data_IF_540583329799
#
_entry.id   IF_540583329799
#
_cell.length_a   1.000
_cell.length_b   1.000
_cell.length_c   1.000
_cell.angle_alpha   90.00
_cell.angle_beta   90.00
_cell.angle_gamma   90.00
#
_symmetry.space_group_name_H-M   'P 1'
#
loop_
_entity.id
_entity.type
_entity.pdbx_description
1 polymer ?
#
# COMPACT_ATOMS: atom_id res chain seq x y z
N UNK A 1 -0.94 12.99 7.07
CA UNK A 1 -1.16 14.90 6.43
C UNK A 1 0.27 14.85 5.21
N UNK A 2 -0.25 15.50 3.88
CA UNK A 2 0.59 15.43 2.91
C UNK A 2 1.56 17.05 3.28
N UNK A 3 2.21 17.56 3.08
CA UNK A 3 3.41 18.43 3.04
C UNK A 3 2.47 19.71 2.64
N UNK A 4 1.82 19.76 1.64
CA UNK A 4 1.24 20.51 1.16
C UNK A 4 -0.26 21.21 1.78
N UNK A 5 -0.66 20.31 2.37
CA UNK A 5 -1.66 20.74 3.36
C UNK A 5 -0.98 21.60 4.64
N UNK A 6 -0.27 21.16 5.04
CA UNK A 6 0.59 21.27 6.59
C UNK A 6 1.13 22.46 6.23
N UNK A 7 1.18 22.83 5.25
CA UNK A 7 2.08 24.61 4.97
C UNK A 7 0.82 25.08 4.57
N UNK A 8 0.14 25.06 3.64
CA UNK A 8 -0.89 25.97 2.79
C UNK A 8 -2.30 25.65 3.84
N UNK A 9 -2.44 24.79 4.47
CA UNK A 9 -4.39 24.30 4.91
C UNK A 9 -5.20 24.40 4.05
N UNK A 10 -4.85 24.54 2.53
CA UNK A 10 -6.26 24.34 1.67
C UNK A 10 -6.01 22.71 1.68
N UNK A 11 -7.35 22.08 1.61
CA UNK A 11 -7.40 20.89 1.31
C UNK A 11 -8.17 20.63 -0.12
N UNK A 12 -6.89 19.44 -0.78
CA UNK A 12 -7.49 19.63 -2.43
C UNK A 12 -7.56 17.78 -2.41
N UNK A 13 -8.59 17.30 -3.31
CA UNK A 13 -8.97 16.04 -3.14
C UNK A 13 -8.15 15.32 -4.14
N UNK A 14 -6.69 15.93 -4.60
CA UNK A 14 -5.29 15.43 -5.09
C UNK A 14 -4.72 15.00 -4.18
N UNK A 15 -4.56 16.22 -2.96
CA UNK A 15 -3.30 15.75 -2.04
C UNK A 15 -3.47 15.35 -1.26
N UNK A 16 -4.83 15.38 -0.45
CA UNK A 16 -4.89 14.99 1.04
C UNK A 16 -5.73 13.25 0.84
N UNK A 17 -6.58 13.52 -0.10
CA UNK A 17 -7.36 12.04 0.20
C UNK A 17 -6.90 10.57 -0.84
N UNK A 18 -5.59 11.01 -1.46
CA UNK A 18 -5.02 10.11 -2.38
C UNK A 18 -3.88 9.98 -0.86
N UNK A 19 -3.18 10.85 -0.14
CA UNK A 19 -2.23 10.48 0.16
C UNK A 19 -2.78 9.46 1.91
N UNK A 20 -3.92 10.38 2.59
CA UNK A 20 -4.71 9.55 3.23
C UNK A 20 -5.31 8.09 2.98
N UNK A 21 -5.39 7.88 1.84
CA UNK A 21 -5.68 6.91 1.15
C UNK A 21 -4.37 5.63 1.17
N UNK A 22 -3.27 6.36 0.80
CA UNK A 22 -2.02 5.56 0.70
C UNK A 22 -1.14 4.80 1.88
N UNK A 23 -1.46 6.02 3.10
CA UNK A 23 -0.42 5.29 4.08
C UNK A 23 -1.70 4.42 5.40
N UNK A 24 -2.85 4.62 4.70
CA UNK A 24 -3.91 3.87 5.24
C UNK A 24 -3.44 2.39 4.45
N UNK A 25 -3.33 2.51 2.97
CA UNK A 25 -2.87 1.27 2.80
C UNK A 25 -1.59 0.41 3.30
N UNK A 26 -1.19 1.24 3.28
CA UNK A 26 0.20 0.96 4.04
C UNK A 26 0.90 0.30 5.49
N UNK A 27 -0.70 1.04 6.43
CA UNK A 27 -0.91 0.56 7.46
C UNK A 27 -1.33 -1.04 7.36
N UNK A 28 -2.78 -1.03 6.47
CA UNK A 28 -3.12 -2.33 6.14
C UNK A 28 -2.08 -3.54 5.75
N UNK A 29 -1.60 -3.17 5.22
CA UNK A 29 -0.07 -4.30 4.52
C UNK A 29 0.52 -4.73 5.97
N UNK A 30 1.08 -3.61 6.59
CA UNK A 30 2.12 -3.51 8.17
C UNK A 30 1.27 -4.33 9.37
N UNK A 31 0.38 -3.95 9.29
CA UNK A 31 -0.49 -4.21 10.52
C UNK A 31 -0.74 -2.69 11.51
N UNK A 32 -1.52 -2.83 12.17
CA UNK A 32 -1.96 -1.41 13.16
C UNK A 32 -0.50 -1.26 13.65
N UNK A 33 0.07 -2.46 14.72
CA UNK A 33 0.93 -1.85 15.85
C UNK A 33 2.10 -1.76 15.39
N UNK A 34 2.61 -2.16 14.38
CA UNK A 34 4.38 -2.35 13.19
C UNK A 34 3.85 -1.00 13.02
N UNK A 35 2.80 -0.43 12.33
CA UNK A 35 2.73 0.77 11.54
C UNK A 35 2.89 1.75 13.06
N UNK A 36 2.61 1.55 13.80
CA UNK A 36 2.08 2.51 15.13
C UNK A 36 3.79 2.46 15.71
N UNK A 37 4.23 1.49 15.67
CA UNK A 37 5.95 1.60 15.90
C UNK A 37 6.78 2.46 15.26
N UNK A 38 6.81 2.15 13.76
CA UNK A 38 7.27 2.74 13.20
C UNK A 38 7.04 4.59 12.61
N UNK A 39 5.74 4.46 12.67
CA UNK A 39 5.11 6.05 12.70
C UNK A 39 5.32 6.79 13.87
N UNK A 40 5.01 6.06 14.84
CA UNK A 40 4.71 6.67 16.42
C UNK A 40 5.52 8.01 16.81
N UNK A 41 4.71 8.81 17.89
CA UNK A 41 5.12 10.29 17.96
C UNK A 41 7.00 10.42 18.21
N UNK A 42 7.94 9.35 18.56
CA UNK A 42 9.04 9.70 18.78
C UNK A 42 9.68 9.61 17.02
N UNK A 43 9.31 9.28 16.20
CA UNK A 43 9.42 8.72 14.83
C UNK A 43 9.06 9.61 13.49
N UNK A 44 8.00 10.56 13.96
CA UNK A 44 7.21 11.70 13.03
C UNK A 44 8.12 12.17 12.40
N UNK A 45 9.42 13.16 12.59
CA UNK A 45 9.96 13.48 12.00
C UNK A 45 10.52 12.58 10.64
N UNK A 46 10.65 11.53 10.41
CA UNK A 46 10.63 10.20 9.46
C UNK A 46 9.64 10.19 8.77
N UNK A 47 8.76 10.77 7.94
CA UNK A 47 7.61 10.35 7.17
C UNK A 47 8.02 9.81 5.95
N UNK A 48 9.09 9.71 5.39
CA UNK A 48 9.69 8.19 4.60
C UNK A 48 10.31 7.46 5.47
N UNK A 49 10.45 7.18 6.50
CA UNK A 49 10.99 6.10 6.81
C UNK A 49 10.39 4.48 7.01
N UNK A 50 8.59 4.63 6.71
CA UNK A 50 7.50 3.59 6.51
C UNK A 50 7.67 3.39 5.06
N UNK A 51 7.38 4.01 4.28
CA UNK A 51 7.63 4.06 2.46
C UNK A 51 8.89 3.95 2.05
N UNK A 52 10.11 4.31 2.61
CA UNK A 52 11.43 3.48 2.27
C UNK A 52 11.79 2.34 2.95
N UNK A 53 11.65 1.81 4.14
CA UNK A 53 11.41 0.92 4.42
C UNK A 53 10.86 -0.44 4.00
N UNK A 54 9.71 -0.13 3.90
CA UNK A 54 8.44 -0.60 2.78
C UNK A 54 8.59 -1.36 1.42
N UNK A 55 9.37 -0.17 0.39
CA UNK A 55 10.24 -0.58 -0.63
C UNK A 55 11.20 -1.56 -0.61
N UNK A 56 11.66 -0.83 0.14
CA UNK A 56 13.45 -1.55 0.08
C UNK A 56 13.19 -2.86 0.96
N UNK A 57 12.33 -3.82 1.23
CA UNK A 57 11.98 -4.83 1.86
C UNK A 57 11.25 -5.59 0.86
N UNK A 58 10.21 -5.01 0.63
CA UNK A 58 9.38 -5.49 -0.67
C UNK A 58 11.06 -5.86 -2.21
N UNK A 59 11.79 -4.98 -1.87
CA UNK A 59 13.01 -5.02 -3.41
C UNK A 59 13.73 -5.86 -3.21
N UNK A 60 13.99 -6.62 -1.51
CA UNK A 60 14.86 -7.50 -0.67
C UNK A 60 14.13 -9.13 -0.93
N UNK A 61 12.67 -9.18 -1.65
CA UNK A 61 11.84 -10.33 -1.00
C UNK A 61 11.13 -10.39 0.39
N UNK A 62 11.55 -9.55 0.84
CA UNK A 62 11.09 -9.97 2.82
C UNK A 62 9.78 -9.49 2.65
N UNK A 63 8.95 -9.90 1.98
CA UNK A 63 7.64 -10.00 2.49
C UNK A 63 6.83 -10.31 3.40
N UNK A 64 7.57 -11.58 3.97
CA UNK A 64 7.34 -11.77 5.75
C UNK A 64 7.43 -11.01 6.82
N UNK A 65 8.70 -10.20 6.59
CA UNK A 65 8.78 -8.80 7.55
C UNK A 65 7.40 -8.00 7.28
N UNK A 66 7.09 -7.67 6.19
CA UNK A 66 6.16 -6.51 6.27
C UNK A 66 5.08 -6.40 5.83
N UNK A 67 4.29 -8.49 5.56
CA UNK A 67 2.84 -8.29 5.56
C UNK A 67 2.36 -8.35 7.41
N UNK A 68 1.01 -8.31 8.00
CA UNK A 68 0.60 -8.08 8.62
C UNK A 68 1.12 -9.74 9.28
N UNK A 69 1.02 -10.31 10.79
CA UNK A 69 0.92 -11.49 10.93
C UNK A 69 -0.62 -11.96 11.00
N UNK A 70 -1.36 -11.16 11.38
CA UNK A 70 -2.82 -11.89 11.11
C UNK A 70 -3.06 -12.01 10.12
N UNK A 71 -2.80 -11.85 8.68
CA UNK A 71 -2.58 -11.48 7.13
C UNK A 71 -2.00 -12.99 7.06
N UNK A 72 -0.65 -13.28 7.44
CA UNK A 72 0.12 -14.70 7.20
C UNK A 72 -0.57 -15.64 8.00
N UNK A 73 -1.32 -15.53 8.95
CA UNK A 73 -1.57 -16.99 10.05
C UNK A 73 -2.57 -17.42 9.16
N UNK A 74 -3.28 -16.52 7.95
CA UNK A 74 -4.15 -17.41 7.40
C UNK A 74 -4.25 -17.82 6.06
N UNK A 75 -2.71 -18.45 6.23
CA UNK A 75 -2.03 -18.23 4.82
C UNK A 75 -0.73 -19.25 5.33
N UNK A 76 -0.33 -20.21 5.06
CA UNK A 76 0.71 -21.16 5.37
C UNK A 76 2.09 -21.07 4.58
N UNK A 77 2.05 -20.45 3.43
CA UNK A 77 2.99 -19.36 2.45
C UNK A 77 2.20 -18.66 1.63
N UNK A 78 2.76 -17.43 1.53
CA UNK A 78 1.78 -16.30 0.53
C UNK A 78 2.75 -16.81 -1.04
N UNK A 79 1.50 -17.48 -1.51
CA UNK A 79 1.40 -17.81 -3.13
C UNK A 79 2.56 -16.37 -3.92
N UNK A 80 2.92 -17.06 -5.13
CA UNK A 80 3.37 -15.80 -5.95
C UNK A 80 2.39 -14.88 -6.59
N UNK A 81 1.28 -15.43 -6.89
CA UNK A 81 0.04 -14.51 -6.86
C UNK A 81 -0.11 -13.52 -6.21
N UNK A 82 -0.24 -13.69 -5.14
CA UNK A 82 -0.40 -12.71 -3.94
C UNK A 82 0.88 -11.79 -3.61
N UNK A 83 1.96 -12.41 -3.76
CA UNK A 83 3.01 -11.46 -3.57
C UNK A 83 3.16 -10.37 -4.81
N UNK A 84 2.78 -10.86 -6.34
CA UNK A 84 2.70 -10.07 -7.53
C UNK A 84 1.28 -8.72 -6.72
N UNK A 85 0.38 -9.19 -6.54
CA UNK A 85 -0.42 -8.29 -5.68
C UNK A 85 -0.23 -7.04 -4.69
N UNK A 86 0.47 -7.93 -3.76
CA UNK A 86 0.86 -6.37 -2.74
C UNK A 86 2.17 -6.27 -3.47
N UNK A 87 2.79 -6.05 -4.34
CA UNK A 87 3.90 -5.68 -4.79
C UNK A 87 3.24 -4.72 -5.64
N UNK A 88 1.68 -4.57 -6.58
CA UNK A 88 0.74 -4.15 -7.45
C UNK A 88 0.53 -2.84 -6.20
N UNK A 89 -0.28 -3.80 -4.85
CA UNK A 89 -0.88 -2.47 -3.65
C UNK A 89 0.24 -1.94 -3.41
N UNK A 90 1.53 -2.07 -2.69
CA UNK A 90 2.60 -1.30 -2.52
C UNK A 90 2.53 0.23 -3.54
N UNK A 91 3.25 -0.51 -4.75
CA UNK A 91 3.41 0.67 -6.10
C UNK A 91 2.12 1.59 -5.79
N UNK A 92 1.24 1.14 -5.80
CA UNK A 92 -0.13 2.15 -5.87
C UNK A 92 -0.51 3.12 -4.76
N UNK A 93 -0.25 2.31 -3.27
CA UNK A 93 -0.01 3.20 -2.03
C UNK A 93 1.33 4.45 -2.10
N UNK A 94 2.74 3.49 -2.64
CA UNK A 94 3.70 4.80 -3.04
C UNK A 94 3.65 6.09 -4.29
N UNK A 95 2.78 5.70 -4.80
CA UNK A 95 2.08 6.92 -5.99
C UNK A 95 1.07 7.79 -4.84
N UNK A 96 -0.29 6.79 -4.46
CA UNK A 96 -0.63 8.13 -3.64
C UNK A 96 -0.01 9.31 -2.60
N UNK A 97 1.00 8.48 -2.17
CA UNK A 97 1.70 9.58 -0.92
C UNK A 97 2.50 10.06 -1.99
N UNK A 98 2.59 10.23 -2.81
CA UNK A 98 3.98 11.16 -3.97
C UNK A 98 5.07 10.14 -3.20
N UNK A 99 5.73 9.32 -3.21
CA UNK A 99 6.67 8.92 -2.78
C UNK A 99 7.24 8.23 -4.34
N UNK A 100 6.87 8.13 -5.20
CA UNK A 100 7.20 7.53 -6.28
C UNK A 100 5.77 7.67 -7.46
N UNK A 101 6.22 8.73 -8.69
CA UNK A 101 5.88 8.55 -9.48
C UNK A 101 4.65 9.59 -9.48
N UNK A 102 3.31 10.17 -10.21
CA UNK A 102 2.55 10.95 -10.19
C UNK A 102 1.17 10.47 -9.34
N UNK A 103 0.84 11.69 -8.50
CA UNK A 103 0.04 11.20 -7.52
C UNK A 103 -1.36 11.41 -8.18
N UNK A 104 -2.43 9.66 -7.64
CA UNK A 104 -3.38 9.35 -8.85
C UNK A 104 -4.70 10.20 -8.20
N UNK A 105 -5.25 10.56 -8.70
CA UNK A 105 -6.45 10.72 -8.77
C UNK A 105 -7.40 9.18 -7.51
N UNK A 106 -8.65 9.84 -6.65
CA UNK A 106 -9.13 8.57 -5.99
C UNK A 106 -10.12 7.83 -7.16
N UNK A 107 -10.34 8.21 -8.36
CA UNK A 107 -10.93 7.47 -9.21
C UNK A 107 -9.87 6.54 -10.20
N UNK A 108 -8.74 7.03 -10.62
CA UNK A 108 -7.77 6.24 -10.98
C UNK A 108 -7.47 5.11 -10.01
N UNK A 109 -7.23 5.34 -8.36
CA UNK A 109 -7.12 4.44 -7.44
C UNK A 109 -8.25 3.28 -7.10
N UNK A 110 -9.40 3.85 -7.29
CA UNK A 110 -10.37 2.88 -7.34
C UNK A 110 -10.51 1.56 -9.18
N UNK A 111 -10.28 2.04 -10.03
CA UNK A 111 -9.71 1.37 -10.85
C UNK A 111 -8.43 0.40 -10.91
N UNK A 112 -7.66 0.93 -10.33
CA UNK A 112 -6.30 0.30 -10.50
C UNK A 112 -6.39 -0.97 -9.28
N UNK A 113 -7.43 -0.71 -8.44
CA UNK A 113 -7.47 -1.67 -7.37
C UNK A 113 -8.50 -2.91 -8.10
N UNK A 114 -9.45 -2.28 -8.62
CA UNK A 114 -10.52 -3.03 -9.49
C UNK A 114 -9.56 -4.00 -10.66
N UNK A 115 -8.59 -3.37 -10.54
CA UNK A 115 -7.76 -4.42 -11.82
C UNK A 115 -6.99 -5.41 -10.90
N UNK A 116 -6.12 -5.10 -10.26
CA UNK A 116 -5.51 -5.99 -9.93
C UNK A 116 -6.24 -6.90 -8.78
N UNK A 117 -7.51 -6.83 -8.68
CA UNK A 117 -8.81 -8.04 -7.80
C UNK A 117 -9.09 -9.24 -8.74
N UNK A 118 -9.06 -7.98 -10.50
CA UNK A 118 -9.63 -9.16 -10.94
C UNK A 118 -8.58 -10.22 -12.00
N UNK A 119 -7.66 -9.11 -11.73
CA UNK A 119 -6.19 -10.45 -12.39
C UNK A 119 -5.96 -11.50 -11.47
N UNK A 120 -6.30 -10.95 -9.94
CA UNK A 120 -6.43 -12.58 -8.70
C UNK A 120 -7.14 -13.68 -8.76
N UNK A 121 -8.01 -13.52 -9.65
CA UNK A 121 -9.25 -14.32 -9.96
C UNK A 121 -8.79 -15.26 -10.76
N UNK A 122 -8.60 -17.00 -10.55
CA UNK A 122 -8.18 -17.35 -11.60
C UNK A 122 -9.79 -17.45 -12.62
N UNK A 123 -9.66 -17.50 -13.66
CA UNK A 123 -10.33 -17.16 -14.78
C UNK A 123 -10.98 -19.02 -14.45
N UNK A 124 -12.68 -18.93 -14.16
CA UNK A 124 -12.70 -20.41 -13.79
C UNK A 124 -13.28 -21.18 -14.95
N UNK A 125 -12.94 -22.26 -15.49
CA UNK A 125 -12.44 -23.09 -16.46
C UNK A 125 -13.57 -23.35 -17.31
N UNK A 126 -14.23 -22.47 -18.51
CA UNK A 126 -15.11 -23.29 -19.39
C UNK A 126 -14.62 -24.46 -19.57
N UNK A 127 -15.02 -25.80 -19.11
CA UNK A 127 -15.16 -26.85 -20.01
C UNK A 127 -16.20 -27.18 -20.26
N UNK A 128 -15.88 -27.11 -21.96
CA UNK A 128 -16.23 -27.55 -22.65
C UNK A 128 -16.54 -29.07 -22.67
N UNK A 129 -18.03 -29.74 -22.70
CA UNK A 129 -18.42 -31.26 -22.73
C UNK A 129 -17.91 -31.28 -24.67
#
# INVERSE_FOLDING_TARGET
>A
MDDNYLFNKVVSEKTDDAFGFGISMQKLLIGEERFDELCGWKNWRGKNKVPKWLSKSMGKGRMDEIIDSNMLEKMDEVPEEERCLLEVFLNLSERCIGFRGEVPNMVQVAKELKISRKNASPSSGETRI
#
